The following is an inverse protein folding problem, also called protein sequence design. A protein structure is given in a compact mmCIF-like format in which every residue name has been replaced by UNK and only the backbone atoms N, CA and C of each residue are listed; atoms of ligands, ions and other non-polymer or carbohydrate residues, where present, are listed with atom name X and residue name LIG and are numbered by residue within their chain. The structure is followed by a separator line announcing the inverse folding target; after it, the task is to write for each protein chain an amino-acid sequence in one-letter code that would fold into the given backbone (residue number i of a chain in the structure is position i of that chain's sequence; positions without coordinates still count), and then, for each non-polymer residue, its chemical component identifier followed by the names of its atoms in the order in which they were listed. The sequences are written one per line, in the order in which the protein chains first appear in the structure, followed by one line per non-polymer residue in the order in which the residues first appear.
data_IF_714715635067
#
_entry.id   IF_714715635067
#
_cell.length_a   1.000
_cell.length_b   1.000
_cell.length_c   1.000
_cell.angle_alpha   90.00
_cell.angle_beta   90.00
_cell.angle_gamma   90.00
#
_symmetry.space_group_name_H-M   'P 1'
#
loop_
_entity.id
_entity.type
_entity.pdbx_description
1 polymer ?
#
# COMPACT_ATOMS: atom_id res chain seq x y z
N UNK A 1 16.15 27.18 -27.29
CA UNK A 1 14.43 26.53 -27.05
C UNK A 1 15.18 25.04 -26.80
N UNK A 2 15.15 25.23 -25.36
CA UNK A 2 15.14 23.72 -24.48
C UNK A 2 14.12 23.38 -23.43
N UNK A 3 13.01 23.87 -23.21
CA UNK A 3 12.27 23.99 -21.83
C UNK A 3 11.22 22.76 -21.73
N UNK A 4 10.76 22.01 -23.05
CA UNK A 4 9.92 21.33 -23.32
C UNK A 4 10.49 19.84 -22.49
N UNK A 5 12.05 19.75 -22.75
CA UNK A 5 12.01 18.36 -22.36
C UNK A 5 12.21 17.73 -20.90
N UNK A 6 12.33 19.11 -20.07
CA UNK A 6 12.11 18.66 -18.41
C UNK A 6 10.68 18.68 -18.08
N UNK A 7 9.94 18.98 -18.71
CA UNK A 7 8.61 19.07 -18.40
C UNK A 7 7.88 17.58 -18.25
N UNK A 8 8.22 16.90 -19.19
CA UNK A 8 7.64 15.09 -19.97
C UNK A 8 8.85 14.15 -18.46
N UNK A 9 9.43 14.97 -17.70
CA UNK A 9 10.06 13.77 -17.05
C UNK A 9 9.47 13.82 -15.79
N UNK A 10 9.02 14.98 -15.03
CA UNK A 10 7.90 14.46 -13.73
C UNK A 10 6.70 14.25 -13.91
N UNK A 11 6.07 13.52 -14.62
CA UNK A 11 4.38 12.97 -14.90
C UNK A 11 4.71 11.39 -14.46
N UNK A 12 5.30 10.93 -14.25
CA UNK A 12 5.65 9.79 -14.10
C UNK A 12 5.88 9.29 -12.68
N UNK A 13 4.96 10.29 -11.41
CA UNK A 13 4.86 9.67 -10.40
C UNK A 13 3.22 9.30 -10.04
N UNK A 14 3.25 8.20 -9.90
CA UNK A 14 1.82 7.84 -9.82
C UNK A 14 1.75 7.23 -7.88
N UNK A 15 1.21 8.56 -7.48
CA UNK A 15 1.61 8.44 -6.24
C UNK A 15 0.64 7.77 -6.12
N UNK A 16 0.53 6.60 -4.93
CA UNK A 16 -0.10 5.89 -4.61
C UNK A 16 -1.17 6.00 -2.98
N UNK A 17 -1.29 7.43 -3.58
CA UNK A 17 -2.24 8.60 -1.98
C UNK A 17 -3.54 8.27 -2.72
N UNK A 18 -4.28 7.70 -1.63
CA UNK A 18 -6.03 7.28 -1.60
C UNK A 18 -6.86 8.38 -1.88
N UNK A 19 -7.45 7.99 -2.88
CA UNK A 19 -8.34 9.03 -3.20
C UNK A 19 -9.70 9.45 -2.40
N UNK A 20 -10.04 10.56 -0.99
CA UNK A 20 -10.81 10.66 -0.46
C UNK A 20 -11.72 11.20 -0.64
N UNK A 21 -13.13 11.45 -0.44
CA UNK A 21 -14.21 12.13 -0.72
C UNK A 21 -13.83 13.44 -0.22
N UNK A 22 -14.49 14.66 -1.30
CA UNK A 22 -13.81 15.77 -0.79
C UNK A 22 -15.05 16.20 0.53
N UNK A 23 -15.97 15.69 0.95
CA UNK A 23 -16.97 15.79 1.78
C UNK A 23 -16.76 14.45 3.27
N UNK A 24 -16.95 14.40 4.05
CA UNK A 24 -17.51 13.40 4.79
C UNK A 24 -18.57 12.98 4.59
N UNK A 25 -18.90 11.65 4.78
CA UNK A 25 -19.55 11.02 5.06
C UNK A 25 -21.00 10.45 6.13
N UNK A 26 -22.23 10.20 6.21
CA UNK A 26 -22.67 9.44 7.44
C UNK A 26 -21.35 8.60 8.09
N UNK A 27 -20.84 7.50 6.63
CA UNK A 27 -20.06 6.22 7.16
C UNK A 27 -18.66 7.25 6.86
N UNK A 28 -17.47 6.47 7.80
CA UNK A 28 -16.08 6.53 7.73
C UNK A 28 -15.72 5.79 6.45
N UNK A 29 -14.89 6.58 5.86
CA UNK A 29 -13.78 5.90 4.77
C UNK A 29 -12.67 5.40 5.15
N UNK A 30 -12.16 4.65 5.06
CA UNK A 30 -10.95 3.79 4.82
C UNK A 30 -10.76 3.33 3.97
N UNK A 31 -8.96 3.50 4.13
CA UNK A 31 -8.28 2.53 2.50
C UNK A 31 -6.97 1.79 3.39
N UNK A 32 -6.74 0.41 2.92
CA UNK A 32 -5.64 -0.35 3.18
C UNK A 32 -4.19 0.81 2.64
N UNK A 33 -3.27 0.47 3.64
CA UNK A 33 -1.97 1.07 2.57
C UNK A 33 -1.39 -0.07 2.31
N UNK A 34 -0.80 0.51 0.93
CA UNK A 34 -0.19 0.42 -0.40
C UNK A 34 0.88 -0.87 0.00
N UNK A 35 1.43 -0.90 0.93
CA UNK A 35 2.85 -1.59 1.55
C UNK A 35 2.61 -2.22 2.69
N UNK A 36 2.24 -1.83 4.12
CA UNK A 36 1.88 -1.79 4.99
C UNK A 36 0.57 -2.42 5.85
N UNK A 37 0.41 -3.40 5.76
CA UNK A 37 -0.47 -4.52 6.81
C UNK A 37 -1.26 -3.45 7.87
N UNK A 38 0.23 -3.03 8.87
CA UNK A 38 0.00 -2.66 9.95
C UNK A 38 -0.61 -0.98 9.93
N UNK A 39 -1.18 -0.31 8.46
CA UNK A 39 -1.07 0.91 8.79
C UNK A 39 -2.30 1.08 7.24
N UNK A 40 -3.20 2.05 7.46
CA UNK A 40 -4.25 2.41 6.99
C UNK A 40 -4.98 3.93 6.75
N UNK A 41 -5.07 4.31 5.97
CA UNK A 41 -5.85 5.94 6.10
C UNK A 41 -7.46 5.82 6.20
N UNK A 42 -7.33 7.01 7.10
CA UNK A 42 -8.90 7.34 7.50
C UNK A 42 -9.14 8.51 6.61
N UNK A 43 -10.29 8.94 5.96
CA UNK A 43 -10.52 10.31 4.98
C UNK A 43 -11.37 11.35 6.13
N UNK A 44 -10.66 12.30 6.10
CA UNK A 44 -11.61 13.59 6.35
C UNK A 44 -11.81 14.36 5.51
N UNK A 45 -12.44 15.35 5.19
CA UNK A 45 -12.39 16.40 4.75
C UNK A 45 -11.53 16.04 3.25
N UNK A 46 -11.81 15.33 2.60
CA UNK A 46 -11.03 14.91 1.30
C UNK A 46 -9.01 14.79 1.41
N UNK A 47 -9.20 14.64 3.14
CA UNK A 47 -7.65 14.19 3.12
C UNK A 47 -7.50 12.93 4.05
N UNK A 48 -6.35 12.10 3.30
CA UNK A 48 -6.26 10.81 4.14
C UNK A 48 -5.19 11.29 4.75
N UNK A 49 -5.37 10.58 6.43
CA UNK A 49 -4.33 10.35 7.65
C UNK A 49 -4.26 9.07 7.65
N UNK A 50 -3.00 8.80 7.77
CA UNK A 50 -2.33 7.70 7.99
C UNK A 50 -2.17 7.43 9.03
N UNK A 51 -2.73 6.15 9.16
CA UNK A 51 -2.88 5.59 10.66
C UNK A 51 -2.28 4.43 10.81
N UNK A 52 -2.41 4.00 11.70
CA UNK A 52 -1.35 2.57 12.46
C UNK A 52 -2.89 1.70 13.72
N UNK A 53 -2.27 0.36 12.97
CA UNK A 53 -3.26 -0.75 13.89
C UNK A 53 -3.01 -0.72 15.39
N UNK A 54 -3.11 -1.23 16.31
CA UNK A 54 -2.49 -2.19 17.28
C UNK A 54 -1.79 -2.84 17.28
N UNK A 55 -0.63 -2.98 17.99
CA UNK A 55 0.41 -3.93 17.58
C UNK A 55 -0.02 -5.56 17.53
N UNK A 56 0.66 -6.25 16.29
CA UNK A 56 0.32 -7.42 15.77
C UNK A 56 -0.68 -7.52 14.74
N UNK A 57 -1.78 -6.21 15.02
CA UNK A 57 -2.59 -6.40 13.99
C UNK A 57 -2.78 -6.00 12.87
N UNK A 58 -3.04 -6.34 11.71
CA UNK A 58 -3.81 -5.53 10.42
C UNK A 58 -4.77 -5.06 9.51
N UNK A 59 -4.88 -4.35 9.29
CA UNK A 59 -6.17 -3.53 8.60
C UNK A 59 -6.43 -4.44 7.88
N UNK A 60 -7.85 -4.81 8.03
CA UNK A 60 -8.60 -5.43 7.19
C UNK A 60 -10.03 -4.50 6.40
N UNK A 61 -9.59 -4.30 4.99
CA UNK A 61 -10.36 -3.43 4.17
C UNK A 61 -12.03 -4.17 4.36
N UNK A 62 -12.15 -4.61 4.20
CA UNK A 62 -13.70 -5.66 4.13
C UNK A 62 -14.32 -5.12 5.66
N UNK A 63 -14.00 -5.40 6.57
CA UNK A 63 -14.58 -5.17 7.98
C UNK A 63 -14.20 -3.48 8.11
N UNK A 64 -13.50 -3.24 7.68
CA UNK A 64 -12.48 -1.73 7.91
C UNK A 64 -12.43 -1.57 9.12
N UNK A 65 -11.27 -2.20 9.89
CA UNK A 65 -10.95 -2.16 11.46
C UNK A 65 -9.49 -3.10 11.41
N UNK A 66 -8.90 -3.11 12.20
CA UNK A 66 -7.73 -3.40 12.39
C UNK A 66 -8.67 -5.37 12.92
N UNK A 67 -7.86 -6.52 12.16
CA UNK A 67 -8.07 -7.87 12.75
C UNK A 67 -6.92 -8.42 12.49
N UNK A 68 -6.63 -9.94 13.04
CA UNK A 68 -5.91 -10.48 13.34
C UNK A 68 -5.01 -11.15 11.57
N UNK A 69 -3.75 -11.03 11.65
CA UNK A 69 -3.10 -11.48 10.36
C UNK A 69 -3.97 -12.36 9.53
N UNK A 70 -4.44 -13.38 9.78
CA UNK A 70 -5.08 -14.14 9.25
C UNK A 70 -6.23 -13.99 9.09
N UNK A 71 -6.56 -13.47 9.64
CA UNK A 71 -8.31 -12.82 8.77
C UNK A 71 -8.13 -11.63 8.08
N UNK A 72 -7.33 -10.60 8.38
CA UNK A 72 -7.40 -9.26 7.50
C UNK A 72 -7.26 -9.09 6.00
N UNK A 73 -6.83 -10.49 5.35
CA UNK A 73 -6.77 -10.55 3.86
C UNK A 73 -5.95 -10.07 3.58
N UNK A 74 -4.61 -9.06 4.25
CA UNK A 74 -3.87 -8.57 3.65
C UNK A 74 -2.49 -9.31 2.72
N UNK A 75 -2.85 -8.95 1.76
CA UNK A 75 -1.64 -9.30 0.69
C UNK A 75 -1.05 -8.19 0.28
N UNK A 76 0.16 -8.29 0.94
CA UNK A 76 1.69 -7.77 0.16
C UNK A 76 1.62 -8.67 -1.20
N UNK A 77 1.67 -8.30 -1.90
CA UNK A 77 2.41 -9.00 -2.92
C UNK A 77 3.80 -8.09 -2.43
N UNK A 78 4.34 -9.40 -1.58
CA UNK A 78 5.92 -9.58 -1.89
C UNK A 78 6.03 -9.39 -2.97
N UNK A 79 7.10 -8.05 -3.36
CA UNK A 79 7.63 -8.14 -5.12
C UNK A 79 8.42 -9.16 -5.52
N UNK A 80 8.05 -10.30 -5.00
CA UNK A 80 8.94 -11.42 -5.24
C UNK A 80 8.02 -12.71 -6.08
N UNK A 81 7.45 -11.75 -7.11
CA UNK A 81 7.02 -12.68 -8.51
C UNK A 81 7.94 -11.72 -9.53
N UNK A 82 8.99 -11.56 -9.32
CA UNK A 82 10.21 -11.48 -10.58
C UNK A 82 11.13 -12.77 -9.89
N UNK A 83 10.44 -13.97 -9.97
CA UNK A 83 10.89 -15.39 -10.19
C UNK A 83 12.09 -15.68 -11.57
N UNK A 84 12.93 -14.43 -11.41
CA UNK A 84 13.94 -15.33 -12.19
C UNK A 84 14.95 -16.47 -12.43
N UNK A 85 14.60 -17.56 -12.91
CA UNK A 85 14.86 -19.03 -12.71
C UNK A 85 16.03 -19.31 -12.60
N UNK A 86 16.06 -19.50 -11.55
CA UNK A 86 17.17 -20.57 -10.85
C UNK A 86 18.16 -20.78 -11.59
N UNK A 87 20.24 -20.22 -11.01
CA UNK A 87 20.86 -20.85 -10.60
C UNK A 87 21.60 -20.72 -9.60
N UNK A 88 21.75 -20.91 -8.19
CA UNK A 88 22.74 -20.63 -7.10
C UNK A 88 22.12 -21.86 -6.27
N UNK A 89 22.00 -23.42 -6.45
CA UNK A 89 22.35 -24.46 -5.44
C UNK A 89 23.54 -25.19 -6.44
N UNK A 90 24.88 -24.50 -5.66
CA UNK A 90 26.07 -25.49 -5.76
C UNK A 90 26.84 -25.51 -3.97
N UNK A 91 25.84 -26.55 -3.65
CA UNK A 91 26.68 -26.21 -2.14
C UNK A 91 27.96 -27.40 -2.56
N UNK A 92 29.07 -27.04 -2.01
CA UNK A 92 30.48 -27.58 -2.34
C UNK A 92 30.13 -29.20 -1.34
N UNK A 93 30.01 -30.27 -2.57
CA UNK A 93 30.32 -31.66 -1.66
C UNK A 93 31.92 -31.94 -1.87
N UNK A 94 32.43 -31.77 -0.27
CA UNK A 94 33.94 -31.93 -0.15
C UNK A 94 35.52 -31.54 -0.37
#
# INVERSE_FOLDING_TARGET
MLPALAILLVVSVATAIPHCPAKDRRSPVFFAHEVSCTRYYECSNGIPYLMRCPAGLHFNQKLRTCDYPNHAGCIFYASEDIEEPSEQDSVPIQ
#
